data_IF_998869991831
#
_entry.id   IF_998869991831
#
_cell.length_a   1.000
_cell.length_b   1.000
_cell.length_c   1.000
_cell.angle_alpha   90.00
_cell.angle_beta   90.00
_cell.angle_gamma   90.00
#
_symmetry.space_group_name_H-M   'P 1'
#
loop_
_entity.id
_entity.type
_entity.pdbx_description
1 polymer ?
#
# COMPACT_ATOMS: atom_id res chain seq x y z
N UNK A 1 -3.05 10.50 3.98
CA UNK A 1 -2.05 11.52 4.39
C UNK A 1 -0.78 11.49 5.23
N UNK A 2 -0.64 10.46 5.44
CA UNK A 2 0.46 9.50 5.65
C UNK A 2 1.38 9.47 4.91
N UNK A 3 0.44 8.81 3.81
CA UNK A 3 1.74 8.57 2.16
C UNK A 3 1.73 9.90 1.35
N UNK A 4 1.93 11.09 1.60
CA UNK A 4 1.91 12.38 1.04
C UNK A 4 2.50 13.45 1.83
N UNK A 5 2.14 13.77 3.09
CA UNK A 5 2.89 14.65 3.94
C UNK A 5 4.36 14.85 4.30
N UNK A 6 5.06 13.92 3.54
CA UNK A 6 6.48 13.83 3.35
C UNK A 6 7.07 14.27 2.12
N UNK A 7 6.39 14.69 1.21
CA UNK A 7 6.71 15.36 -0.04
C UNK A 7 6.42 17.27 0.88
N UNK A 8 6.05 16.85 1.58
CA UNK A 8 6.10 18.99 2.59
C UNK A 8 8.11 19.16 2.61
N UNK A 9 8.38 17.56 3.23
CA UNK A 9 9.70 18.06 3.92
C UNK A 9 10.92 17.90 2.51
N UNK A 10 10.38 17.25 1.48
CA UNK A 10 11.09 17.87 0.04
C UNK A 10 11.05 19.15 -0.60
N UNK A 11 11.01 20.49 -0.04
CA UNK A 11 10.65 21.21 -0.39
C UNK A 11 12.11 22.04 -1.12
N UNK A 12 13.36 21.78 -0.61
CA UNK A 12 14.48 22.37 -1.24
C UNK A 12 15.39 22.26 -2.13
N UNK A 13 14.17 22.57 -3.09
CA UNK A 13 14.43 22.50 -4.40
C UNK A 13 15.85 21.00 -4.85
N UNK A 14 15.51 19.94 -4.51
CA UNK A 14 16.09 18.99 -4.79
C UNK A 14 15.27 18.24 -5.96
N UNK A 15 15.92 17.67 -6.90
CA UNK A 15 15.22 17.17 -8.26
C UNK A 15 15.10 15.97 -7.91
N UNK A 16 13.89 15.57 -8.25
CA UNK A 16 12.93 14.01 -8.36
C UNK A 16 11.48 13.98 -9.31
N UNK A 17 11.17 13.10 -9.16
CA UNK A 17 10.06 12.68 -9.82
C UNK A 17 8.78 11.89 -8.65
N UNK A 18 7.64 12.39 -8.90
CA UNK A 18 6.33 12.03 -8.67
C UNK A 18 5.47 11.00 -9.32
N UNK A 19 5.68 9.75 -9.05
CA UNK A 19 4.98 9.17 -9.46
C UNK A 19 3.64 8.60 -8.60
N UNK A 20 2.46 8.75 -9.42
CA UNK A 20 0.95 8.82 -8.68
C UNK A 20 -0.15 8.40 -9.75
N UNK A 21 -1.42 8.06 -9.49
CA UNK A 21 -2.90 8.14 -10.42
C UNK A 21 -2.88 9.39 -10.64
N UNK A 22 -3.96 9.64 -11.34
CA UNK A 22 -4.35 10.95 -11.77
C UNK A 22 -5.03 11.56 -10.94
N UNK A 23 -6.61 10.73 -10.11
CA UNK A 23 -6.68 11.65 -9.06
C UNK A 23 -5.64 11.95 -7.98
N UNK A 24 -4.63 11.45 -7.64
CA UNK A 24 -3.41 11.86 -6.64
C UNK A 24 -2.72 12.78 -7.09
N UNK A 25 -2.57 12.94 -8.48
CA UNK A 25 -2.25 14.48 -8.56
C UNK A 25 -2.85 15.00 -8.73
N UNK A 26 -4.77 15.22 -9.50
CA UNK A 26 -5.40 16.31 -9.20
C UNK A 26 -5.65 16.85 -7.64
N UNK A 27 -5.51 15.80 -6.89
CA UNK A 27 -5.57 16.10 -5.15
C UNK A 27 -4.40 16.81 -4.59
N UNK A 28 -2.78 16.60 -5.48
CA UNK A 28 -1.78 17.62 -4.91
C UNK A 28 -2.15 18.63 -5.33
N UNK A 29 -2.42 19.10 -6.81
CA UNK A 29 -2.76 20.04 -7.37
C UNK A 29 -3.65 20.97 -7.45
N UNK A 30 -4.25 20.46 -6.57
CA UNK A 30 -5.86 21.13 -5.98
C UNK A 30 -5.44 21.38 -4.80
N UNK A 31 -4.12 21.46 -3.79
CA UNK A 31 -3.97 21.64 -2.46
C UNK A 31 -2.83 22.38 -2.90
N UNK A 32 -2.64 23.96 -2.25
CA UNK A 32 -1.20 25.21 -2.57
C UNK A 32 -0.40 24.77 -1.38
N UNK A 33 -0.90 24.06 -0.39
CA UNK A 33 0.34 23.58 0.32
C UNK A 33 1.65 22.92 -0.35
N UNK A 34 1.18 21.82 -1.69
CA UNK A 34 2.29 21.25 -2.78
C UNK A 34 2.54 22.14 -3.59
N UNK A 35 2.70 23.58 -3.84
CA UNK A 35 3.10 24.59 -4.96
C UNK A 35 4.56 24.21 -4.36
N UNK A 36 5.00 24.33 -3.14
CA UNK A 36 5.84 23.86 -2.87
C UNK A 36 7.42 23.17 -4.04
N UNK A 37 6.49 22.16 -4.10
CA UNK A 37 7.47 21.44 -5.30
C UNK A 37 7.06 21.58 -6.82
N UNK A 38 8.55 22.46 -6.80
CA UNK A 38 8.23 23.18 -8.18
C UNK A 38 8.52 22.07 -9.74
N UNK A 39 7.22 22.43 -10.78
CA UNK A 39 7.10 21.50 -11.42
C UNK A 39 8.51 21.39 -12.34
N UNK A 40 9.56 22.08 -12.32
CA UNK A 40 10.18 22.02 -12.89
C UNK A 40 11.32 21.05 -12.47
N UNK A 41 11.61 21.24 -11.49
CA UNK A 41 12.24 20.01 -10.62
C UNK A 41 12.27 18.94 -9.97
N UNK A 42 10.32 18.84 -10.10
CA UNK A 42 9.74 17.93 -9.18
C UNK A 42 8.37 17.36 -10.49
N UNK A 43 8.65 16.92 -11.84
CA UNK A 43 7.85 16.17 -12.46
C UNK A 43 6.55 15.68 -11.76
N UNK A 44 5.35 15.67 -12.26
CA UNK A 44 4.30 15.15 -11.49
C UNK A 44 3.99 13.80 -12.75
N UNK A 45 4.60 12.35 -12.68
CA UNK A 45 4.17 11.70 -13.80
C UNK A 45 3.24 10.31 -13.39
N UNK A 46 1.99 10.76 -14.46
CA UNK A 46 0.92 9.83 -14.00
C UNK A 46 1.31 8.48 -14.24
N UNK A 47 0.79 7.67 -13.39
CA UNK A 47 0.62 6.23 -13.62
C UNK A 47 -0.44 5.24 -13.99
N UNK A 48 -0.28 4.91 -15.25
CA UNK A 48 -1.19 4.35 -16.13
C UNK A 48 -1.87 2.63 -16.05
N UNK A 49 -2.76 2.34 -14.96
CA UNK A 49 -3.48 1.12 -14.79
C UNK A 49 -3.07 0.20 -15.36
N UNK A 50 -2.30 -1.27 -15.54
CA UNK A 50 -2.07 -2.10 -15.78
C UNK A 50 -1.41 -2.02 -16.85
N UNK A 51 -0.44 -0.93 -16.79
CA UNK A 51 1.32 -0.54 -17.75
C UNK A 51 1.65 -0.51 -17.37
N UNK A 52 3.22 -0.73 -17.50
CA UNK A 52 4.21 -1.17 -17.52
C UNK A 52 4.94 0.15 -17.24
N UNK A 53 5.60 0.95 -16.64
CA UNK A 53 6.54 1.99 -16.62
C UNK A 53 8.05 2.10 -16.15
N UNK A 54 9.23 2.14 -16.84
CA UNK A 54 10.03 2.79 -16.41
C UNK A 54 10.15 3.86 -15.65
N UNK A 55 11.18 3.83 -13.85
CA UNK A 55 11.40 5.06 -12.98
C UNK A 55 12.27 5.31 -13.52
N UNK A 56 11.79 6.80 -13.70
CA UNK A 56 13.15 8.37 -13.71
C UNK A 56 13.23 9.08 -12.71
N UNK A 57 14.26 9.50 -12.27
CA UNK A 57 14.23 10.58 -11.24
C UNK A 57 15.33 11.55 -11.70
N UNK A 58 15.16 12.66 -11.47
CA UNK A 58 16.52 13.82 -11.70
C UNK A 58 17.14 13.43 -13.35
N UNK A 59 16.33 13.12 -14.55
CA UNK A 59 16.63 12.81 -15.31
C UNK A 59 17.57 11.24 -15.24
N UNK A 60 17.73 10.56 -14.31
CA UNK A 60 18.87 9.03 -14.26
C UNK A 60 17.67 8.21 -14.20
N UNK A 61 18.29 7.11 -14.86
CA UNK A 61 17.39 5.60 -14.74
C UNK A 61 17.60 4.83 -14.34
N UNK A 62 16.42 4.88 -12.83
CA UNK A 62 16.87 3.76 -11.50
C UNK A 62 16.82 2.53 -11.83
N UNK A 63 16.54 1.87 -13.15
CA UNK A 63 17.04 0.15 -13.54
C UNK A 63 15.68 -0.61 -12.74
N UNK A 64 14.37 0.38 -12.56
CA UNK A 64 13.18 -0.44 -11.80
C UNK A 64 11.91 -0.18 -13.25
N UNK A 65 11.12 -1.09 -13.08
CA UNK A 65 10.05 -0.83 -14.34
C UNK A 65 8.56 -0.64 -12.85
N UNK A 66 7.74 -0.16 -12.47
CA UNK A 66 6.39 -0.36 -12.10
C UNK A 66 5.65 -0.71 -12.85
N UNK A 67 4.83 -1.75 -12.32
CA UNK A 67 3.23 -2.32 -13.41
C UNK A 67 2.15 -1.99 -12.22
N UNK A 68 1.44 -0.41 -11.81
CA UNK A 68 0.46 -0.06 -11.45
C UNK A 68 -0.76 -1.26 -11.65
N UNK A 69 -1.58 -1.37 -10.21
CA UNK A 69 -2.89 -2.05 -10.64
C UNK A 69 -3.90 -1.65 -9.58
N UNK A 70 -5.05 -1.79 -10.25
CA UNK A 70 -6.09 -1.52 -8.84
C UNK A 70 -6.46 -2.57 -7.73
N UNK A 71 -5.82 -1.85 -6.34
CA UNK A 71 -6.41 -3.14 -5.27
C UNK A 71 -7.57 -2.93 -4.48
N UNK A 72 -8.74 -3.43 -4.23
CA UNK A 72 -10.07 -2.60 -4.08
C UNK A 72 -9.38 -2.15 -2.46
N UNK A 73 -10.02 -0.78 -2.35
CA UNK A 73 -9.36 -0.04 -1.24
C UNK A 73 -10.68 0.79 -1.09
N UNK A 74 -10.21 2.10 -0.49
CA UNK A 74 -10.92 3.38 0.13
C UNK A 74 -10.22 4.41 -0.25
N UNK A 75 -11.13 5.51 -0.66
CA UNK A 75 -11.01 6.65 -1.13
C UNK A 75 -10.13 7.75 0.20
N UNK A 76 -8.57 8.17 0.16
CA UNK A 76 -8.66 9.29 1.02
C UNK A 76 -9.29 9.95 2.19
N UNK A 77 -9.29 9.98 2.98
CA UNK A 77 -10.32 10.26 4.04
C UNK A 77 -10.68 12.06 3.81
N UNK A 78 -9.82 12.82 3.17
CA UNK A 78 -9.41 13.99 2.92
C UNK A 78 -10.93 14.03 1.82
N UNK A 79 -10.53 12.97 0.87
CA UNK A 79 -11.43 13.50 -0.04
C UNK A 79 -12.39 12.44 -0.44
N UNK A 80 -13.11 12.06 1.42
CA UNK A 80 -14.44 11.45 1.31
C UNK A 80 -15.35 12.43 0.89
N UNK A 81 -16.52 11.49 -0.12
CA UNK A 81 -17.88 12.69 -0.34
C UNK A 81 -18.96 11.75 0.70
N UNK A 82 -19.21 12.08 1.62
CA UNK A 82 -20.56 11.34 2.53
C UNK A 82 -21.54 11.04 1.59
N UNK A 83 -22.01 12.02 0.63
CA UNK A 83 -23.36 11.98 -0.21
C UNK A 83 -22.49 11.29 -1.55
N UNK A 84 -21.49 10.96 -1.83
CA UNK A 84 -21.72 9.70 -3.04
C UNK A 84 -21.84 8.36 -2.62
N UNK A 85 -21.82 7.41 -3.52
CA UNK A 85 -21.80 5.97 -3.19
C UNK A 85 -20.32 5.81 -2.85
N UNK A 86 -20.39 4.26 -2.12
CA UNK A 86 -18.72 4.56 -1.60
C UNK A 86 -18.01 5.25 -0.93
N UNK A 87 -18.70 6.48 -0.62
CA UNK A 87 -17.93 7.88 0.40
C UNK A 87 -17.03 8.58 -1.41
N UNK A 88 -17.59 7.86 -2.44
CA UNK A 88 -16.57 8.80 -3.50
C UNK A 88 -15.46 7.81 -3.95
N UNK A 89 -15.25 6.49 -3.17
CA UNK A 89 -14.54 5.91 -3.87
C UNK A 89 -14.40 4.76 -5.24
N UNK A 90 -13.65 5.15 -5.96
CA UNK A 90 -13.25 4.57 -7.45
C UNK A 90 -12.24 3.80 -7.81
N UNK A 91 -12.19 2.74 -8.73
CA UNK A 91 -11.20 2.16 -8.95
C UNK A 91 -9.87 3.09 -9.53
N UNK A 92 -8.56 2.44 -8.80
CA UNK A 92 -7.32 3.65 -8.83
C UNK A 92 -6.89 4.46 -7.84
N UNK A 93 -8.17 4.63 -6.41
CA UNK A 93 -7.61 5.46 -5.84
C UNK A 93 -7.01 4.60 -4.95
N UNK A 94 -6.80 3.19 -4.74
CA UNK A 94 -6.05 2.70 -4.24
C UNK A 94 -5.08 1.68 -5.18
N UNK A 95 -4.26 1.60 -5.17
CA UNK A 95 -2.95 1.23 -6.18
C UNK A 95 -2.51 0.41 -5.01
N UNK A 96 -1.80 -1.42 -5.89
CA UNK A 96 -0.67 -2.22 -5.57
C UNK A 96 -0.14 -2.07 -7.06
N UNK A 97 1.61 -2.49 -6.61
CA UNK A 97 2.33 -2.34 -7.45
C UNK A 97 3.41 -3.46 -7.69
N UNK A 98 3.31 -4.10 -8.48
CA UNK A 98 4.91 -5.06 -9.07
C UNK A 98 5.69 -4.49 -9.64
N UNK A 99 6.76 -4.33 -8.74
CA UNK A 99 8.39 -3.75 -9.05
C UNK A 99 9.30 -4.79 -9.65
N UNK A 100 9.93 -4.22 -10.86
CA UNK A 100 10.90 -5.32 -11.08
C UNK A 100 12.09 -4.52 -11.60
N UNK A 101 13.01 -5.10 -11.01
CA UNK A 101 14.72 -4.62 -11.49
C UNK A 101 14.29 -5.12 -12.70
N UNK A 102 14.99 -4.12 -13.56
CA UNK A 102 14.81 -4.13 -14.96
C UNK A 102 15.89 -5.18 -15.57
N UNK A 103 17.26 -4.90 -14.84
CA UNK A 103 18.60 -5.71 -15.30
C UNK A 103 18.67 -7.55 -15.17
N UNK A 104 17.81 -7.71 -13.69
CA UNK A 104 18.22 -8.90 -13.16
C UNK A 104 16.69 -9.88 -13.39
N UNK A 105 15.59 -9.09 -13.66
CA UNK A 105 14.41 -9.63 -13.99
C UNK A 105 13.28 -10.20 -12.63
N UNK A 106 14.36 -9.43 -11.69
CA UNK A 106 13.54 -10.10 -10.09
C UNK A 106 12.66 -8.82 -9.85
N UNK A 107 11.39 -9.40 -9.00
CA UNK A 107 10.28 -8.45 -9.36
C UNK A 107 9.84 -8.73 -7.22
N UNK A 108 8.72 -8.00 -6.83
CA UNK A 108 7.94 -7.95 -6.20
C UNK A 108 6.66 -7.63 -5.86
N UNK A 109 5.59 -7.77 -5.22
CA UNK A 109 4.48 -7.03 -5.13
C UNK A 109 4.70 -5.91 -3.80
N UNK A 110 4.11 -4.61 -3.66
CA UNK A 110 3.74 -4.13 -2.69
C UNK A 110 2.22 -3.24 -2.57
N UNK A 111 1.76 -3.80 -1.68
CA UNK A 111 0.30 -3.60 -1.48
C UNK A 111 0.15 -3.31 -0.25
N UNK A 112 0.22 -2.17 0.31
CA UNK A 112 0.21 -1.66 1.69
C UNK A 112 -1.53 -1.46 2.45
N UNK A 113 -2.09 -0.73 1.21
CA UNK A 113 -3.68 -0.91 1.26
C UNK A 113 -4.61 -1.88 1.07
N UNK A 114 -5.12 -3.17 1.37
CA UNK A 114 -6.36 -3.64 0.48
C UNK A 114 -7.29 -3.75 1.62
N UNK A 115 -8.80 -3.27 1.71
CA UNK A 115 -10.09 -3.03 2.03
C UNK A 115 -10.82 -4.87 1.80
N UNK A 116 -10.25 -5.72 0.49
CA UNK A 116 -10.87 -6.73 0.10
C UNK A 116 -9.84 -7.68 -0.73
N UNK A 117 -9.65 -8.71 -0.55
CA UNK A 117 -9.03 -9.84 -1.54
C UNK A 117 -10.33 -11.01 -2.33
N UNK A 118 -9.90 -10.56 -3.75
CA UNK A 118 -10.57 -10.87 -4.91
C UNK A 118 -9.94 -11.47 -5.77
N UNK A 119 -10.29 -12.38 -6.79
CA UNK A 119 -10.15 -13.34 -7.92
C UNK A 119 -8.45 -12.39 -8.42
N UNK A 120 -8.46 -11.56 -8.79
CA UNK A 120 -8.03 -10.76 -9.78
C UNK A 120 -6.55 -10.29 -9.30
N UNK A 121 -6.98 -10.28 -7.64
CA UNK A 121 -5.46 -10.23 -7.09
C UNK A 121 -5.04 -11.59 -6.37
N UNK A 122 -5.78 -12.72 -6.24
CA UNK A 122 -5.08 -13.83 -6.39
C UNK A 122 -4.46 -14.18 -7.52
N UNK A 123 -5.11 -14.02 -8.98
CA UNK A 123 -4.27 -14.53 -9.88
C UNK A 123 -2.78 -14.51 -10.21
N UNK A 124 -2.75 -12.62 -9.83
CA UNK A 124 -1.93 -11.41 -9.79
C UNK A 124 -0.50 -12.04 -9.07
N UNK A 125 -0.76 -12.49 -7.76
CA UNK A 125 0.08 -12.94 -6.64
C UNK A 125 0.22 -14.44 -6.78
N UNK A 126 -0.20 -15.31 -7.27
CA UNK A 126 0.12 -16.72 -7.36
C UNK A 126 1.54 -16.94 -7.81
N UNK A 127 2.35 -17.78 -7.00
CA UNK A 127 3.57 -17.62 -7.10
C UNK A 127 4.99 -16.74 -6.98
N UNK A 128 3.63 -15.68 -6.25
CA UNK A 128 5.10 -14.57 -6.07
C UNK A 128 5.74 -14.67 -5.48
N UNK A 129 7.59 -14.28 -6.02
CA UNK A 129 8.91 -13.99 -5.19
C UNK A 129 8.66 -13.70 -3.74
N UNK A 130 7.99 -12.56 -3.65
CA UNK A 130 7.67 -11.50 -2.21
C UNK A 130 6.47 -10.86 -2.56
N UNK A 131 5.82 -10.61 -1.50
CA UNK A 131 4.65 -9.56 -1.26
C UNK A 131 4.62 -8.90 -0.22
N UNK A 132 5.09 -7.28 0.11
CA UNK A 132 4.74 -6.39 0.99
C UNK A 132 2.85 -6.03 1.06
N UNK A 133 2.45 -6.99 1.81
CA UNK A 133 0.71 -6.67 1.97
C UNK A 133 0.44 -6.04 3.57
N UNK A 134 -1.23 -5.60 3.16
CA UNK A 134 -1.39 -4.34 4.30
C UNK A 134 -1.94 -5.19 5.79
N UNK A 135 -1.48 -5.11 6.64
CA UNK A 135 -1.37 -5.49 7.99
C UNK A 135 -1.96 -4.63 8.94
N UNK A 136 -2.87 -3.38 8.72
CA UNK A 136 -3.37 -2.45 9.16
C UNK A 136 -3.95 -2.99 10.79
N UNK A 137 -5.12 -4.10 10.54
CA UNK A 137 -5.67 -4.52 11.64
C UNK A 137 -5.68 -5.91 11.80
N UNK A 138 -4.97 -6.81 13.05
CA UNK A 138 -5.44 -8.19 13.44
C UNK A 138 -6.44 -8.67 13.22
N UNK A 139 -7.81 -8.24 13.56
CA UNK A 139 -9.40 -8.51 13.37
C UNK A 139 -10.17 -6.92 13.59
N UNK A 140 -11.31 -7.27 12.80
CA UNK A 140 -12.29 -6.41 12.97
C UNK A 140 -12.47 -4.80 13.38
N UNK A 141 -12.78 -5.42 15.02
CA UNK A 141 -12.77 -4.62 16.29
C UNK A 141 -11.97 -4.01 16.85
N UNK A 142 -10.86 -4.34 16.74
CA UNK A 142 -9.35 -3.80 17.18
C UNK A 142 -9.20 -2.63 17.65
N UNK A 143 -9.39 -1.30 16.71
CA UNK A 143 -9.85 -0.09 17.61
C UNK A 143 -10.82 0.32 18.18
N UNK A 144 -12.20 -0.29 18.33
CA UNK A 144 -13.02 -0.38 19.39
C UNK A 144 -12.76 -0.60 20.34
N UNK A 145 -12.28 -2.27 20.49
CA UNK A 145 -11.47 -2.73 21.83
C UNK A 145 -10.76 -2.16 22.45
N UNK A 146 -9.68 -1.46 22.28
CA UNK A 146 -8.74 -0.63 22.31
C UNK A 146 -9.08 0.82 22.77
N UNK A 147 -10.10 1.04 23.06
CA UNK A 147 -11.26 2.53 22.94
C UNK A 147 -9.97 3.27 22.26
N UNK A 148 -9.69 3.69 20.73
CA UNK A 148 -9.22 4.27 20.14
C UNK A 148 -10.44 5.20 18.79
N UNK A 149 -10.77 4.52 18.12
CA UNK A 149 -11.90 5.23 17.06
C UNK A 149 -12.51 4.13 17.36
N UNK A 150 -14.13 4.83 16.89
CA UNK A 150 -15.14 3.96 16.78
C UNK A 150 -15.48 3.14 15.31
N UNK A 151 -14.21 2.70 14.78
CA UNK A 151 -14.61 2.35 13.50
C UNK A 151 -14.09 0.78 13.38
N UNK A 152 -14.11 0.04 12.68
CA UNK A 152 -14.19 -1.42 12.02
C UNK A 152 -13.02 -1.48 11.65
N UNK A 153 -12.42 -2.19 10.89
CA UNK A 153 -11.55 -2.64 9.92
C UNK A 153 -12.06 -2.42 8.37
N UNK A 154 -13.07 -3.16 8.70
CA UNK A 154 -13.81 -3.03 6.84
C UNK A 154 -14.32 -1.07 6.69
N UNK A 155 -14.87 -0.50 7.70
CA UNK A 155 -14.74 0.90 7.87
C UNK A 155 -13.95 1.63 7.30
N UNK A 156 -12.68 1.21 7.63
CA UNK A 156 -11.47 1.88 7.94
C UNK A 156 -11.00 1.60 6.31
N UNK A 157 -11.30 0.58 5.37
CA UNK A 157 -10.70 0.29 4.39
C UNK A 157 -9.69 -0.86 4.38
N UNK A 158 -9.73 -1.59 5.18
CA UNK A 158 -8.45 -2.74 5.59
C UNK A 158 -9.04 -3.91 5.97
N UNK A 159 -8.31 -5.02 5.26
CA UNK A 159 -9.08 -6.21 5.29
C UNK A 159 -8.04 -6.70 6.40
N UNK A 160 -8.58 -7.37 7.45
CA UNK A 160 -8.17 -7.87 8.65
C UNK A 160 -6.85 -8.92 8.58
N UNK A 161 -5.95 -9.32 8.69
CA UNK A 161 -5.08 -10.09 9.41
C UNK A 161 -5.96 -11.44 9.74
N UNK A 162 -6.28 -11.66 9.88
CA UNK A 162 -6.95 -13.32 10.74
C UNK A 162 -8.76 -12.97 10.70
N UNK A 163 -9.14 -14.23 10.78
CA UNK A 163 -10.48 -14.40 10.44
C UNK A 163 -11.39 -15.40 9.29
N UNK A 164 -12.70 -15.55 8.88
CA UNK A 164 -12.79 -16.27 7.80
C UNK A 164 -12.46 -15.42 6.72
N UNK A 165 -12.31 -14.50 6.28
CA UNK A 165 -11.89 -13.16 5.42
C UNK A 165 -11.13 -12.79 5.68
N UNK A 166 -9.92 -13.33 6.40
CA UNK A 166 -9.03 -12.16 6.63
C UNK A 166 -7.68 -12.97 5.54
N UNK A 167 -6.70 -11.81 5.91
CA UNK A 167 -5.47 -12.24 4.86
C UNK A 167 -4.80 -13.60 4.80
N UNK A 168 -4.50 -13.94 5.53
CA UNK A 168 -3.76 -15.24 6.50
C UNK A 168 -4.67 -16.08 5.47
N UNK A 169 -5.72 -16.65 5.22
CA UNK A 169 -6.57 -17.51 5.30
C UNK A 169 -6.49 -17.39 3.50
N UNK A 170 -6.71 -16.11 3.01
CA UNK A 170 -6.48 -15.76 1.30
C UNK A 170 -5.73 -15.78 0.83
N UNK A 171 -4.06 -15.93 1.43
CA UNK A 171 -2.71 -16.44 0.65
C UNK A 171 -2.25 -17.63 0.83
N UNK A 172 -2.98 -18.77 1.74
CA UNK A 172 -3.08 -20.04 1.69
C UNK A 172 -2.81 -20.79 0.77
N UNK A 173 -3.49 -20.38 -0.94
CA UNK A 173 -3.26 -21.28 -1.72
C UNK A 173 -2.76 -20.56 -3.11
N UNK A 174 -1.82 -19.41 -2.47
CA UNK A 174 -1.18 -18.45 -3.72
C UNK A 174 0.37 -18.77 -3.91
N UNK A 175 0.93 -20.16 -2.54
CA UNK A 175 2.84 -20.48 -3.05
C UNK A 175 3.50 -19.18 -3.45
N UNK A 176 2.91 -17.82 -2.81
CA UNK A 176 4.05 -17.24 -1.86
C UNK A 176 5.39 -17.37 -1.19
N UNK A 177 6.25 -17.04 -2.20
CA UNK A 177 7.65 -17.57 -1.52
C UNK A 177 7.66 -16.75 -0.13
N UNK A 178 7.52 -15.52 -0.45
CA UNK A 178 8.21 -14.78 1.17
C UNK A 178 6.91 -13.47 0.86
N UNK A 179 6.24 -13.40 2.62
CA UNK A 179 5.54 -13.01 2.36
C UNK A 179 5.35 -11.59 4.20
N UNK A 180 5.08 -10.51 3.91
CA UNK A 180 5.60 -9.61 5.04
C UNK A 180 4.28 -8.49 5.20
N UNK A 181 3.90 -8.71 6.42
CA UNK A 181 3.09 -7.18 6.52
C UNK A 181 3.48 -6.15 7.00
N UNK A 182 2.77 -4.59 6.18
CA UNK A 182 3.80 -3.65 6.36
C UNK A 182 1.96 -2.72 7.12
N UNK A 183 2.39 -1.65 7.35
CA UNK A 183 1.61 -0.21 7.02
C UNK A 183 0.49 -1.21 8.48
N UNK A 184 1.12 -1.74 9.61
CA UNK A 184 0.44 -1.80 11.01
C UNK A 184 0.09 -0.61 11.22
N UNK A 185 -1.28 -0.96 12.07
CA UNK A 185 -1.44 0.27 12.84
C UNK A 185 -0.91 0.05 14.45
N UNK A 186 -0.74 1.02 15.13
CA UNK A 186 -0.38 0.98 16.42
C UNK A 186 -1.11 0.04 17.33
N UNK A 187 -2.71 -0.18 17.11
CA UNK A 187 -3.36 -0.86 17.89
C UNK A 187 -2.92 -2.74 17.74
N UNK A 188 -2.01 -3.03 16.21
CA UNK A 188 -2.11 -4.37 15.80
C UNK A 188 -1.60 -5.14 17.04
N UNK A 189 -2.00 -6.02 17.57
CA UNK A 189 -1.63 -6.96 18.72
C UNK A 189 -0.04 -8.06 18.15
N UNK A 190 -0.25 -8.02 16.59
CA UNK A 190 0.97 -8.46 16.16
C UNK A 190 2.35 -7.94 16.58
N UNK A 191 2.34 -6.37 16.70
CA UNK A 191 3.67 -5.32 17.22
C UNK A 191 4.17 -6.51 18.52
N UNK A 192 3.71 -6.83 19.07
CA UNK A 192 4.10 -7.69 20.14
C UNK A 192 4.40 -8.98 19.96
N UNK A 193 6.23 -9.40 20.14
CA UNK A 193 6.50 -10.47 19.48
C UNK A 193 6.13 -11.46 20.47
N UNK A 194 5.34 -10.91 21.56
CA UNK A 194 5.16 -12.04 22.59
C UNK A 194 3.78 -12.63 22.58
N UNK A 195 3.10 -11.97 21.88
CA UNK A 195 1.35 -12.27 21.61
C UNK A 195 1.29 -13.22 20.99
N UNK A 196 -0.22 -13.83 21.50
CA UNK A 196 -0.18 -15.34 20.50
C UNK A 196 -0.90 -15.05 19.14
N UNK A 197 -1.17 -13.46 18.59
CA UNK A 197 -1.07 -12.70 17.40
C UNK A 197 -0.10 -12.84 16.63
N UNK A 198 1.17 -12.78 17.56
CA UNK A 198 2.58 -12.91 16.37
C UNK A 198 2.64 -14.06 16.23
N UNK A 199 2.49 -15.01 16.94
CA UNK A 199 2.29 -16.39 16.63
C UNK A 199 2.04 -17.16 16.30
N UNK A 200 0.58 -16.80 15.67
CA UNK A 200 0.02 -17.17 14.54
C UNK A 200 0.00 -16.76 12.80
N UNK A 201 0.81 -15.30 13.10
CA UNK A 201 0.99 -14.68 12.05
C UNK A 201 2.52 -15.46 11.50
N UNK A 202 3.52 -15.76 12.14
CA UNK A 202 4.69 -16.40 11.97
C UNK A 202 4.69 -17.90 12.36
N UNK A 203 3.39 -18.47 12.64
CA UNK A 203 2.91 -19.85 12.43
C UNK A 203 2.40 -20.15 10.86
N UNK A 204 1.86 -18.83 10.20
CA UNK A 204 1.17 -18.90 8.88
C UNK A 204 2.60 -18.40 7.65
N UNK A 205 3.99 -18.25 8.51
CA UNK A 205 4.92 -18.48 7.87
C UNK A 205 4.91 -16.81 6.96
N UNK A 206 4.29 -16.05 7.80
CA UNK A 206 4.36 -14.43 7.19
C UNK A 206 5.49 -13.48 8.84
N UNK A 207 6.20 -12.88 7.94
CA UNK A 207 6.66 -11.78 8.35
C UNK A 207 5.87 -10.39 9.07
N UNK A 208 6.25 -9.79 10.28
CA UNK A 208 5.68 -8.66 10.58
C UNK A 208 7.34 -7.54 10.34
N UNK A 209 6.94 -6.53 9.44
CA UNK A 209 7.85 -5.64 9.31
C UNK A 209 8.37 -4.83 10.32
N UNK A 210 9.44 -4.41 10.22
CA UNK A 210 9.96 -3.54 11.36
C UNK A 210 11.17 -2.36 10.84
N UNK A 211 10.60 -1.08 11.09
CA UNK A 211 11.71 0.29 10.44
C UNK A 211 13.45 -0.31 10.58
N UNK A 212 13.86 -0.24 8.77
CA UNK A 212 15.11 -0.83 8.71
C UNK A 212 15.20 -2.30 8.08
N UNK A 213 14.26 -3.23 8.08
CA UNK A 213 14.30 -4.68 7.52
C UNK A 213 14.53 -3.95 6.23
N UNK A 214 15.72 -4.70 5.80
CA UNK A 214 16.48 -4.60 4.70
C UNK A 214 15.91 -6.13 4.05
N UNK A 215 15.44 -5.73 2.68
CA UNK A 215 15.41 -7.23 1.62
C UNK A 215 16.46 -7.19 0.36
N UNK A 216 16.96 -8.15 0.53
CA UNK A 216 18.29 -8.98 -1.27
C UNK A 216 16.96 -9.36 -1.74
N UNK A 217 16.64 -9.08 -3.00
CA UNK A 217 15.68 -10.08 -3.85
C UNK A 217 16.62 -10.81 -4.82
#
# INVERSE_FOLDING_TARGET
MDHVAGLLSMREAQPFSVYAARRVIDALGANPIFSILQPQLVPLVELQLDKRQEVSGAQIDLGLELLPFSVPGKIALYLENKHAPNFGTQAGDTLGFKITNTKSGKFFYYIPGCAQFNQSLSDRLHEAPLVFFDGTLFHENEMIDQGLIGKTGSRMGHMNIDGPDGSLKAFEKLNVVRKIYIHLNNSNPALNDFSREHAIVTAAGWEVAKDGLEIEL
#
